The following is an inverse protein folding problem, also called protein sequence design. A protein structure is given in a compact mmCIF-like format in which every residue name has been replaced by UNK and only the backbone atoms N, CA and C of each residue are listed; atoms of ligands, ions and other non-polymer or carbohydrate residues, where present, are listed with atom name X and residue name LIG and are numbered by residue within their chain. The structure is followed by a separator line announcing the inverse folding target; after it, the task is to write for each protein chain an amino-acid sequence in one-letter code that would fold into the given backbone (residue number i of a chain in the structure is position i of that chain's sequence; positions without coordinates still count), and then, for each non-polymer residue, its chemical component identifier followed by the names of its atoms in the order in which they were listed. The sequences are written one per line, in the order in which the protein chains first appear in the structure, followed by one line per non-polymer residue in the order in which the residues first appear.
data_IF_870986848921
#
_entry.id   IF_870986848921
#
_cell.length_a   1.000
_cell.length_b   1.000
_cell.length_c   1.000
_cell.angle_alpha   90.00
_cell.angle_beta   90.00
_cell.angle_gamma   90.00
#
_symmetry.space_group_name_H-M   'P 1'
#
loop_
_entity.id
_entity.type
_entity.pdbx_description
1 polymer ?
#
# COMPACT_ATOMS: atom_id res chain seq x y z
N UNK A 1 -3.67 10.44 -18.45
CA UNK A 1 -3.09 11.88 -18.65
C UNK A 1 -4.11 13.21 -18.06
N UNK A 2 -5.43 12.53 -17.56
CA UNK A 2 -5.99 13.45 -16.86
C UNK A 2 -6.15 13.86 -15.44
N UNK A 3 -5.33 12.86 -14.83
CA UNK A 3 -4.19 13.47 -13.84
C UNK A 3 -3.51 14.73 -13.93
N UNK A 4 -2.56 14.50 -14.85
CA UNK A 4 -1.68 15.43 -15.01
C UNK A 4 -1.99 16.89 -15.57
N UNK A 5 -3.10 16.72 -16.23
CA UNK A 5 -4.10 18.20 -16.69
C UNK A 5 -4.67 18.74 -15.43
N UNK A 6 -5.52 18.15 -14.55
CA UNK A 6 -5.85 18.12 -12.95
C UNK A 6 -4.65 18.68 -12.11
N UNK A 7 -3.51 18.15 -12.27
CA UNK A 7 -2.34 18.78 -11.03
C UNK A 7 -1.65 20.44 -12.17
N UNK A 8 -1.92 20.47 -13.30
CA UNK A 8 -1.04 21.56 -14.08
C UNK A 8 -2.39 22.39 -13.72
N UNK A 9 -3.56 22.27 -13.77
CA UNK A 9 -4.84 23.84 -13.69
C UNK A 9 -4.96 23.79 -12.16
N UNK A 10 -4.74 22.91 -11.03
CA UNK A 10 -4.47 23.15 -9.80
C UNK A 10 -3.37 24.18 -9.05
N UNK A 11 -2.27 23.32 -10.28
CA UNK A 11 -0.36 24.63 -10.01
C UNK A 11 -0.77 26.12 -11.06
N UNK A 12 -1.92 26.09 -11.55
CA UNK A 12 -1.95 27.29 -12.45
C UNK A 12 -3.18 27.80 -11.40
N UNK A 13 -4.47 27.70 -11.23
CA UNK A 13 -4.74 28.24 -9.72
C UNK A 13 -4.54 29.18 -8.85
N UNK A 14 -3.03 28.30 -7.99
CA UNK A 14 -2.39 28.50 -6.73
C UNK A 14 -1.77 29.63 -7.19
N UNK A 15 -1.08 29.75 -8.35
CA UNK A 15 -0.47 30.69 -9.50
C UNK A 15 -1.26 31.99 -9.06
N UNK A 16 -2.62 31.58 -9.59
CA UNK A 16 -3.49 33.10 -9.74
C UNK A 16 -3.62 33.52 -8.56
N UNK A 17 -3.89 32.60 -7.55
CA UNK A 17 -4.54 33.17 -6.43
C UNK A 17 -3.36 33.93 -5.52
N UNK A 18 -1.90 33.62 -5.94
CA UNK A 18 -1.31 34.18 -5.14
C UNK A 18 -0.95 35.89 -5.61
N UNK A 19 -0.71 35.46 -6.71
CA UNK A 19 -0.58 37.04 -7.20
C UNK A 19 -1.96 38.07 -7.52
N UNK A 20 -2.96 37.05 -7.45
CA UNK A 20 -4.12 38.11 -7.17
C UNK A 20 -3.92 38.58 -5.10
N UNK A 21 -3.67 37.45 -4.79
CA UNK A 21 -3.68 38.17 -2.86
C UNK A 21 -2.19 39.60 -3.15
N UNK A 22 -1.34 38.86 -3.55
CA UNK A 22 -0.24 40.38 -3.80
C UNK A 22 -0.27 41.62 -4.37
N UNK A 23 -1.04 41.47 -5.15
CA UNK A 23 -2.01 42.53 -5.72
C UNK A 23 -3.47 43.49 -4.94
N UNK A 24 -4.12 42.38 -4.07
CA UNK A 24 -5.36 43.31 -3.00
C UNK A 24 -4.58 43.90 -1.73
N UNK A 25 -3.26 42.72 -1.30
CA UNK A 25 -2.60 43.15 0.00
C UNK A 25 -1.99 44.41 -0.11
N UNK A 26 -0.67 44.80 -1.78
CA UNK A 26 -0.42 46.01 -2.18
C UNK A 26 -1.29 47.29 -2.30
N UNK A 27 -2.44 47.09 -2.63
CA UNK A 27 -3.57 47.78 -2.64
C UNK A 27 -4.16 48.59 -1.83
N UNK A 28 -4.07 47.30 -0.74
CA UNK A 28 -4.61 47.66 0.54
C UNK A 28 -3.60 48.51 1.30
N UNK A 29 -2.32 47.99 1.48
CA UNK A 29 -1.45 48.88 1.97
C UNK A 29 -1.49 50.42 1.70
N UNK A 30 -1.46 50.42 0.38
CA UNK A 30 -1.75 52.01 -0.11
C UNK A 30 -2.92 52.72 -0.05
N UNK A 31 -3.98 51.85 0.61
CA UNK A 31 -5.69 52.67 0.82
C UNK A 31 -5.17 53.07 2.44
N UNK A 32 -4.84 52.13 3.03
CA UNK A 32 -5.10 52.41 4.68
C UNK A 32 -3.57 53.05 5.61
N UNK A 33 -2.11 53.34 4.65
CA UNK A 33 -1.31 53.42 5.35
C UNK A 33 -0.76 52.87 6.36
N UNK A 34 -1.59 52.23 6.67
CA UNK A 34 -1.15 50.96 7.68
C UNK A 34 0.60 50.30 7.36
N UNK A 35 1.44 50.74 7.70
CA UNK A 35 2.99 49.89 7.62
C UNK A 35 2.82 48.97 8.11
N UNK A 36 2.72 47.66 7.66
CA UNK A 36 2.84 46.37 8.07
C UNK A 36 4.07 46.60 8.19
N UNK A 37 4.89 46.59 9.25
CA UNK A 37 5.87 46.51 9.97
C UNK A 37 6.01 45.40 10.38
N UNK A 38 5.96 43.99 9.82
CA UNK A 38 7.19 42.98 10.05
C UNK A 38 6.45 41.74 9.13
N UNK A 39 7.27 41.58 8.39
CA UNK A 39 7.19 39.75 7.49
C UNK A 39 6.91 38.87 9.12
N UNK A 40 5.98 38.18 9.49
CA UNK A 40 6.12 36.70 9.85
C UNK A 40 7.46 36.06 9.44
N UNK A 41 8.68 35.93 9.82
CA UNK A 41 10.04 35.60 9.68
C UNK A 41 9.02 34.04 10.30
N UNK A 42 8.91 33.10 8.94
CA UNK A 42 9.06 31.73 8.81
C UNK A 42 9.72 30.87 9.92
N UNK A 43 9.54 30.53 10.71
CA UNK A 43 10.57 30.00 11.84
C UNK A 43 11.29 29.22 10.45
N UNK A 44 12.67 29.35 10.87
CA UNK A 44 13.47 28.48 9.62
C UNK A 44 13.03 26.73 9.69
N UNK A 45 13.29 25.93 8.95
CA UNK A 45 12.66 24.60 9.20
C UNK A 45 13.77 23.67 9.87
N UNK A 46 13.12 23.81 10.84
CA UNK A 46 13.57 22.96 12.52
C UNK A 46 13.77 21.61 11.45
N UNK A 47 15.06 20.79 11.16
CA UNK A 47 14.89 19.57 11.09
C UNK A 47 14.25 18.82 12.11
N UNK A 48 13.00 17.91 11.03
CA UNK A 48 12.46 17.03 12.52
C UNK A 48 13.59 16.04 13.08
N UNK A 49 14.06 15.98 13.67
CA UNK A 49 14.52 15.00 14.75
C UNK A 49 13.77 14.25 14.47
N UNK A 50 14.54 13.03 13.54
CA UNK A 50 13.81 11.25 13.56
C UNK A 50 13.58 10.77 14.81
N UNK A 51 12.15 10.90 15.31
CA UNK A 51 11.63 10.42 16.58
C UNK A 51 10.67 9.28 15.75
N UNK A 52 10.78 8.18 16.02
CA UNK A 52 9.98 7.38 15.41
C UNK A 52 8.44 7.31 16.12
N UNK A 53 7.45 7.70 15.34
CA UNK A 53 5.96 7.43 15.59
C UNK A 53 5.41 6.12 14.66
N UNK A 54 5.42 5.46 15.55
CA UNK A 54 4.82 3.97 14.69
C UNK A 54 3.63 4.06 13.97
N UNK A 55 3.13 2.99 13.60
CA UNK A 55 1.90 3.69 12.52
C UNK A 55 0.38 3.33 13.17
N UNK A 56 -0.05 3.89 14.60
CA UNK A 56 -1.16 3.33 14.65
C UNK A 56 -2.29 4.38 14.95
N UNK A 57 -1.64 5.75 14.37
CA UNK A 57 -2.43 6.83 14.90
C UNK A 57 -3.33 7.48 13.72
N UNK A 58 -3.28 7.17 12.58
CA UNK A 58 -4.05 7.81 11.36
C UNK A 58 -5.54 7.13 10.85
N UNK A 59 -6.16 6.41 12.06
CA UNK A 59 -7.59 5.77 11.93
C UNK A 59 -8.57 6.61 13.09
N UNK A 60 -8.24 7.66 13.75
CA UNK A 60 -8.83 8.40 14.78
C UNK A 60 -8.87 9.73 14.33
N UNK A 61 -8.56 10.41 13.37
CA UNK A 61 -8.99 11.41 12.26
C UNK A 61 -10.58 11.65 11.77
N UNK A 62 -11.89 12.51 12.66
CA UNK A 62 -13.05 12.25 12.10
C UNK A 62 -13.77 12.19 10.70
N UNK A 63 -12.62 12.84 9.65
CA UNK A 63 -12.63 13.12 8.16
C UNK A 63 -12.16 11.72 7.59
N UNK A 64 -11.55 10.94 8.08
CA UNK A 64 -10.92 9.70 7.52
C UNK A 64 -12.27 8.91 7.22
N UNK A 65 -12.98 8.68 8.74
CA UNK A 65 -14.08 7.75 9.05
C UNK A 65 -15.11 7.79 8.10
N UNK A 66 -15.26 9.14 7.66
CA UNK A 66 -16.64 9.84 7.25
C UNK A 66 -16.52 9.18 5.60
N UNK A 67 -15.59 9.22 4.74
CA UNK A 67 -15.37 8.67 3.35
C UNK A 67 -15.35 7.25 3.27
N UNK A 68 -15.41 6.35 3.66
CA UNK A 68 -15.19 5.18 3.79
C UNK A 68 -16.78 4.22 4.32
N UNK A 69 -17.84 5.35 4.83
CA UNK A 69 -19.15 4.41 5.27
C UNK A 69 -20.26 4.69 4.33
N UNK A 70 -19.68 5.82 3.75
CA UNK A 70 -20.99 6.05 2.39
C UNK A 70 -21.33 4.51 1.27
N UNK A 71 -20.67 3.33 1.62
CA UNK A 71 -20.67 2.18 0.58
C UNK A 71 -22.01 1.18 0.81
N UNK A 72 -22.76 1.05 1.88
CA UNK A 72 -24.01 0.38 1.63
C UNK A 72 -25.60 0.80 2.13
N UNK A 73 -25.74 0.08 0.94
CA UNK A 73 -27.48 0.03 0.87
C UNK A 73 -27.68 -0.76 -0.17
N UNK A 74 -28.76 -1.95 -0.09
CA UNK A 74 -29.19 -2.90 -0.60
C UNK A 74 -30.24 -2.67 -1.72
N UNK A 75 -30.35 -3.35 -2.95
CA UNK A 75 -31.73 -3.59 -3.55
C UNK A 75 -31.24 -3.48 -5.06
N UNK A 76 -31.47 -4.57 -5.79
CA UNK A 76 -31.25 -5.00 -7.18
C UNK A 76 -31.85 -4.03 -8.04
N UNK A 77 -31.32 -3.66 -9.38
CA UNK A 77 -32.27 -3.91 -10.80
C UNK A 77 -31.35 -4.11 -11.65
N UNK A 78 -31.65 -5.07 -12.82
CA UNK A 78 -31.02 -5.56 -13.76
C UNK A 78 -29.91 -4.68 -14.89
N UNK A 79 -29.22 -5.66 -15.18
CA UNK A 79 -28.28 -4.79 -16.21
C UNK A 79 -29.51 -4.57 -17.32
N UNK A 80 -29.06 -3.85 -18.44
CA UNK A 80 -28.81 -3.20 -19.99
C UNK A 80 -28.02 -3.08 -20.24
N UNK A 81 -27.06 -3.38 -21.84
CA UNK A 81 -26.15 -2.85 -21.86
C UNK A 81 -26.50 -1.86 -23.23
N UNK A 82 -26.06 -0.38 -23.26
CA UNK A 82 -25.77 0.57 -24.02
C UNK A 82 -25.74 2.05 -23.68
N UNK A 83 -24.67 2.52 -24.04
CA UNK A 83 -24.72 4.12 -23.57
C UNK A 83 -23.21 4.30 -22.63
N UNK A 84 -22.56 4.32 -23.51
CA UNK A 84 -21.12 5.02 -22.51
C UNK A 84 -21.39 6.85 -22.88
N UNK A 85 -22.02 7.36 -21.37
CA UNK A 85 -22.18 8.35 -21.28
C UNK A 85 -20.61 9.10 -20.75
N UNK A 86 -20.24 9.94 -20.47
CA UNK A 86 -19.02 10.93 -20.24
C UNK A 86 -19.52 11.51 -18.68
N UNK A 87 -18.64 10.48 -17.40
CA UNK A 87 -18.92 11.11 -16.13
C UNK A 87 -18.47 12.42 -15.79
N UNK A 88 -19.23 13.24 -16.32
CA UNK A 88 -19.38 14.43 -16.21
C UNK A 88 -20.16 14.54 -14.59
N UNK A 89 -19.35 14.09 -13.23
CA UNK A 89 -19.65 14.44 -11.92
C UNK A 89 -18.78 14.23 -10.54
N UNK A 90 -17.70 14.47 -11.10
CA UNK A 90 -16.64 14.21 -9.78
C UNK A 90 -16.00 15.51 -9.90
N UNK A 91 -16.26 16.70 -11.06
CA UNK A 91 -15.64 17.96 -10.70
C UNK A 91 -16.15 18.80 -9.22
N UNK A 92 -17.60 18.87 -9.60
CA UNK A 92 -18.27 20.08 -8.39
C UNK A 92 -18.61 19.26 -6.94
N UNK A 93 -17.90 18.28 -6.42
CA UNK A 93 -18.11 17.82 -4.89
C UNK A 93 -17.02 18.18 -4.17
N UNK A 94 -15.84 18.20 -4.96
CA UNK A 94 -14.16 18.35 -4.28
C UNK A 94 -14.23 19.66 -3.51
N UNK A 95 -14.67 21.15 -4.46
CA UNK A 95 -14.85 22.54 -3.44
C UNK A 95 -15.59 22.70 -2.97
N UNK A 96 -16.39 22.15 -1.92
CA UNK A 96 -17.56 22.49 -0.84
C UNK A 96 -17.00 21.89 0.15
N UNK A 97 -15.92 21.35 0.62
CA UNK A 97 -15.02 21.57 1.48
C UNK A 97 -13.65 22.16 1.78
N UNK A 98 -13.79 23.55 2.52
CA UNK A 98 -12.83 24.88 2.01
C UNK A 98 -11.00 24.40 2.58
N UNK A 99 -10.87 22.93 2.08
CA UNK A 99 -9.41 22.34 1.52
C UNK A 99 -8.22 23.28 0.99
N UNK A 100 -7.37 23.56 1.84
CA UNK A 100 -6.37 24.50 1.18
C UNK A 100 -5.81 23.35 -0.05
N UNK A 101 -5.27 24.29 -0.79
CA UNK A 101 -4.55 23.86 -1.86
C UNK A 101 -3.58 22.01 -2.14
N UNK A 102 -2.63 22.51 -0.38
CA UNK A 102 -1.69 21.20 -0.39
C UNK A 102 -3.02 19.87 -0.35
N UNK A 103 -3.74 20.38 0.91
CA UNK A 103 -4.78 19.04 1.22
C UNK A 103 -5.69 18.79 -0.66
N UNK A 104 -5.99 19.47 -0.79
CA UNK A 104 -6.86 19.37 -2.48
C UNK A 104 -5.94 19.05 -3.48
N UNK A 105 -4.58 18.38 -3.73
CA UNK A 105 -3.45 17.86 -4.35
C UNK A 105 -2.73 16.52 -3.30
N UNK A 106 -3.11 17.02 -1.82
CA UNK A 106 -2.81 15.15 -1.86
C UNK A 106 -3.84 14.11 -2.05
N UNK A 107 -5.51 14.80 -1.85
CA UNK A 107 -6.94 14.17 -1.73
C UNK A 107 -6.77 13.43 -3.04
N UNK A 108 -6.25 14.40 -4.16
CA UNK A 108 -6.46 14.22 -5.47
C UNK A 108 -5.34 12.90 -5.90
N UNK A 109 -4.14 13.47 -5.67
CA UNK A 109 -3.26 12.30 -5.80
C UNK A 109 -3.57 10.77 -4.77
N UNK A 110 -3.87 10.58 -3.96
CA UNK A 110 -4.47 9.49 -3.20
C UNK A 110 -5.54 8.92 -3.56
N UNK A 111 -6.74 9.86 -4.41
CA UNK A 111 -7.89 8.72 -4.87
C UNK A 111 -7.37 8.29 -6.09
N UNK A 112 -6.54 9.11 -6.86
CA UNK A 112 -6.15 8.36 -8.40
C UNK A 112 -4.65 7.60 -8.59
N UNK A 113 -3.63 7.71 -7.45
CA UNK A 113 -2.28 6.68 -7.33
C UNK A 113 -3.12 5.55 -6.53
N UNK A 114 -3.55 5.57 -5.22
CA UNK A 114 -3.03 4.63 -4.36
C UNK A 114 -4.15 3.17 -5.35
N UNK A 115 -5.09 3.46 -5.70
CA UNK A 115 -5.77 2.21 -6.52
C UNK A 115 -4.96 1.59 -7.55
N UNK A 116 -3.86 2.64 -8.12
CA UNK A 116 -3.03 1.73 -9.36
C UNK A 116 -1.69 1.26 -8.64
N UNK A 117 -1.37 2.11 -7.45
CA UNK A 117 -0.02 1.56 -7.07
C UNK A 117 -0.11 0.26 -6.32
N UNK A 118 0.72 -1.16 -6.90
CA UNK A 118 0.50 -2.28 -6.11
C UNK A 118 0.78 -2.54 -4.73
N UNK A 119 0.08 -2.68 -3.59
CA UNK A 119 0.75 -2.61 -1.97
C UNK A 119 1.02 -4.55 -1.92
N UNK A 120 2.58 -4.23 -1.26
CA UNK A 120 2.70 -5.22 -1.20
C UNK A 120 2.34 -6.32 -0.21
N UNK A 121 1.45 -6.00 0.55
CA UNK A 121 0.22 -6.93 1.38
C UNK A 121 -0.77 -7.84 0.41
N UNK A 122 -1.22 -7.20 -0.40
CA UNK A 122 -1.83 -8.03 -1.57
C UNK A 122 -1.16 -8.82 -2.27
N UNK A 123 0.42 -9.40 -2.40
CA UNK A 123 1.07 -10.64 -2.69
C UNK A 123 1.61 -11.30 -1.95
N UNK A 124 1.36 -10.58 -0.29
CA UNK A 124 1.81 -11.70 0.85
C UNK A 124 1.39 -13.21 0.87
N UNK A 125 2.43 -14.28 1.26
CA UNK A 125 1.80 -15.68 1.59
C UNK A 125 0.81 -15.99 3.29
N UNK A 126 0.17 -16.01 3.29
CA UNK A 126 -1.01 -15.69 4.75
C UNK A 126 -0.35 -16.89 5.75
N UNK A 127 0.81 -17.71 5.24
CA UNK A 127 1.28 -18.36 6.19
C UNK A 127 2.53 -18.04 6.76
N UNK A 128 3.21 -17.27 6.04
CA UNK A 128 4.65 -16.30 6.77
C UNK A 128 4.97 -14.99 6.78
N UNK A 129 3.26 -14.57 6.35
CA UNK A 129 2.84 -12.86 6.35
C UNK A 129 4.38 -11.87 5.81
N UNK A 130 5.13 -12.64 4.84
CA UNK A 130 5.85 -12.12 4.11
C UNK A 130 5.40 -12.58 2.09
N UNK A 131 6.15 -11.43 1.43
CA UNK A 131 6.11 -11.90 -0.13
C UNK A 131 6.05 -13.06 -0.35
N UNK A 132 4.71 -13.64 -1.55
CA UNK A 132 4.64 -14.80 -1.49
C UNK A 132 5.96 -15.78 -2.90
N UNK A 133 7.02 -15.59 -2.45
CA UNK A 133 8.12 -15.62 -3.18
C UNK A 133 7.61 -17.30 -4.05
N UNK A 134 7.91 -16.88 -4.75
CA UNK A 134 7.57 -18.61 -5.70
C UNK A 134 5.99 -18.52 -5.54
N UNK A 135 5.19 -17.71 -6.18
CA UNK A 135 3.86 -18.07 -5.38
C UNK A 135 3.12 -19.01 -6.34
N UNK A 136 1.85 -20.12 -5.19
CA UNK A 136 1.44 -20.62 -5.60
C UNK A 136 -0.16 -20.18 -5.23
N UNK A 137 -1.18 -20.50 -6.43
CA UNK A 137 -2.40 -20.77 -6.50
C UNK A 137 -3.23 -21.78 -6.53
N UNK A 138 -3.61 -21.92 -4.88
CA UNK A 138 -4.61 -23.33 -5.12
C UNK A 138 -6.10 -23.02 -6.01
N UNK A 139 -6.31 -24.47 -6.14
CA UNK A 139 -7.74 -24.25 -7.00
C UNK A 139 -8.72 -23.60 -6.23
N UNK A 140 -8.49 -23.28 -5.09
CA UNK A 140 -9.92 -22.35 -4.52
C UNK A 140 -9.05 -20.71 -4.34
N UNK A 141 -8.62 -20.68 -5.35
CA UNK A 141 -7.76 -19.27 -5.81
C UNK A 141 -7.09 -18.50 -4.64
N UNK A 142 -6.93 -18.76 -3.48
CA UNK A 142 -5.89 -18.29 -2.59
C UNK A 142 -4.21 -18.46 -2.91
N UNK A 143 -3.96 -17.55 -2.30
CA UNK A 143 -1.89 -17.31 -2.66
C UNK A 143 -1.58 -17.75 -1.57
N UNK A 144 -0.37 -18.87 -1.62
CA UNK A 144 1.13 -18.97 -0.71
C UNK A 144 2.31 -18.85 -1.34
N UNK A 145 3.32 -19.06 -0.68
CA UNK A 145 4.52 -19.13 -1.21
C UNK A 145 4.76 -21.25 -1.64
N UNK A 146 5.49 -21.74 -2.34
CA UNK A 146 5.71 -23.03 -2.70
C UNK A 146 6.21 -23.37 -1.29
N UNK A 147 7.22 -22.85 -0.42
CA UNK A 147 8.38 -23.44 0.91
C UNK A 147 7.10 -23.44 1.90
N UNK A 148 6.02 -22.90 2.25
CA UNK A 148 5.09 -22.58 2.79
C UNK A 148 3.63 -23.50 2.62
N UNK A 149 3.78 -24.02 1.58
CA UNK A 149 2.40 -24.71 1.13
C UNK A 149 2.94 -26.22 1.12
N UNK A 150 4.45 -26.85 0.77
CA UNK A 150 5.40 -27.84 1.05
C UNK A 150 5.23 -28.38 2.35
N UNK A 151 5.48 -27.58 3.33
CA UNK A 151 5.47 -27.45 4.66
C UNK A 151 3.94 -27.63 4.97
N UNK A 152 2.94 -27.48 4.76
CA UNK A 152 1.47 -27.58 4.80
C UNK A 152 1.49 -29.32 4.49
N UNK A 153 1.98 -29.66 3.57
CA UNK A 153 1.69 -30.78 2.39
C UNK A 153 2.57 -31.58 3.41
N UNK A 154 4.03 -31.84 3.69
CA UNK A 154 4.53 -32.82 4.63
C UNK A 154 3.93 -32.95 5.73
N UNK A 155 2.95 -31.91 6.40
CA UNK A 155 2.68 -32.48 7.67
C UNK A 155 1.11 -32.92 7.27
N UNK A 156 0.62 -33.41 6.23
CA UNK A 156 -0.42 -33.79 5.84
C UNK A 156 -1.71 -33.29 5.96
N UNK A 157 -1.31 -32.12 6.15
CA UNK A 157 -2.74 -30.53 5.99
C UNK A 157 -3.53 -30.49 4.66
N UNK A 158 -4.06 -31.24 4.81
CA UNK A 158 -4.89 -30.80 3.29
C UNK A 158 -5.56 -29.61 2.82
N UNK A 159 -6.42 -29.40 3.93
CA UNK A 159 -7.44 -27.82 3.63
C UNK A 159 -6.35 -26.57 3.98
N UNK A 160 -6.97 -25.57 2.60
CA UNK A 160 -6.64 -24.38 2.75
C UNK A 160 -6.88 -23.35 3.75
N UNK A 161 -5.94 -22.74 4.95
CA UNK A 161 -5.92 -21.95 6.07
C UNK A 161 -7.11 -20.97 6.01
N UNK A 162 -7.54 -20.70 4.70
CA UNK A 162 -8.17 -19.56 4.45
C UNK A 162 -9.59 -19.60 4.07
N UNK A 163 -10.14 -20.67 3.52
CA UNK A 163 -11.69 -21.49 3.22
C UNK A 163 -11.54 -22.49 3.49
N UNK A 164 -11.17 -22.76 3.80
CA UNK A 164 -10.95 -25.12 4.65
C UNK A 164 -11.06 -25.83 3.33
N UNK A 165 -11.17 -25.39 1.67
CA UNK A 165 -11.25 -26.30 0.74
C UNK A 165 -10.10 -27.43 0.76
N UNK A 166 -10.16 -28.75 0.40
CA UNK A 166 -9.20 -29.40 0.49
C UNK A 166 -8.79 -29.46 -0.57
N UNK A 167 -8.02 -28.31 -1.04
CA UNK A 167 -6.95 -28.26 -2.32
C UNK A 167 -5.41 -28.50 -2.04
N UNK A 168 -5.16 -28.50 -0.69
CA UNK A 168 -3.37 -28.24 -0.69
C UNK A 168 -3.01 -29.64 -0.85
N UNK A 169 -3.33 -30.55 -1.06
CA UNK A 169 -2.65 -31.93 -0.85
C UNK A 169 -2.48 -31.82 -2.64
N UNK A 170 -3.57 -31.23 -3.72
CA UNK A 170 -4.03 -31.52 -4.52
C UNK A 170 -2.48 -30.59 -5.82
N UNK A 171 -2.41 -29.53 -5.04
CA UNK A 171 -1.51 -28.61 -5.38
C UNK A 171 0.38 -29.18 -5.80
N UNK A 172 0.36 -28.72 -6.80
CA UNK A 172 1.56 -29.58 -7.64
C UNK A 172 2.30 -28.48 -8.34
N UNK A 173 3.56 -28.54 -8.93
CA UNK A 173 4.42 -27.14 -9.84
C UNK A 173 3.91 -26.72 -10.49
N UNK A 174 2.48 -27.22 -11.18
CA UNK A 174 1.68 -26.46 -12.50
C UNK A 174 0.88 -25.47 -11.67
N UNK A 175 0.47 -25.42 -10.37
CA UNK A 175 0.09 -24.66 -9.86
C UNK A 175 0.93 -23.17 -9.24
N UNK A 176 1.92 -23.09 -9.77
CA UNK A 176 2.55 -21.67 -9.75
C UNK A 176 2.19 -20.79 -10.88
N UNK A 177 2.42 -19.60 -10.60
CA UNK A 177 1.63 -18.12 -10.88
C UNK A 177 2.91 -17.57 -11.27
N UNK A 178 3.21 -17.83 -12.50
CA UNK A 178 4.88 -17.62 -13.31
C UNK A 178 4.38 -16.03 -13.65
N UNK A 179 3.35 -15.73 -14.10
CA UNK A 179 2.97 -14.36 -14.10
C UNK A 179 2.98 -13.20 -13.23
N UNK A 180 2.90 -13.59 -12.06
CA UNK A 180 2.37 -12.81 -10.82
C UNK A 180 4.33 -13.46 -10.07
N UNK A 181 4.83 -14.09 -10.19
CA UNK A 181 6.07 -13.95 -9.72
C UNK A 181 7.08 -12.99 -10.56
N UNK A 182 6.90 -13.08 -11.46
CA UNK A 182 7.72 -11.79 -13.38
C UNK A 182 7.31 -10.72 -12.24
N UNK A 183 5.78 -10.68 -11.88
CA UNK A 183 5.19 -9.38 -11.25
C UNK A 183 6.04 -8.63 -10.59
N UNK A 184 6.05 -9.71 -9.75
CA UNK A 184 6.59 -9.46 -8.13
C UNK A 184 8.05 -9.10 -8.04
N UNK A 185 9.20 -9.78 -8.85
CA UNK A 185 10.37 -9.61 -9.19
C UNK A 185 10.36 -8.57 -10.32
N UNK A 186 9.76 -7.67 -10.76
CA UNK A 186 9.32 -6.61 -11.47
C UNK A 186 9.36 -5.15 -10.55
N UNK A 187 8.39 -5.47 -9.71
CA UNK A 187 7.68 -4.13 -9.05
C UNK A 187 8.00 -4.26 -7.30
N UNK A 188 8.77 -5.45 -6.93
CA UNK A 188 9.18 -5.89 -5.63
C UNK A 188 10.38 -6.69 -5.67
N UNK A 189 11.41 -6.20 -6.24
CA UNK A 189 12.85 -6.35 -6.43
C UNK A 189 13.63 -7.02 -4.67
N UNK A 190 13.62 -6.22 -4.21
CA UNK A 190 14.24 -5.67 -3.29
C UNK A 190 13.53 -7.03 -1.89
N UNK A 191 12.30 -7.13 -1.43
CA UNK A 191 11.84 -7.89 -0.99
C UNK A 191 11.60 -9.48 -1.42
N UNK A 192 11.68 -9.19 -2.71
CA UNK A 192 11.67 -10.70 -3.65
C UNK A 192 12.77 -11.58 -3.78
N UNK A 193 13.97 -10.95 -3.32
CA UNK A 193 15.49 -10.90 -2.75
C UNK A 193 15.83 -10.89 -1.15
N UNK A 194 15.38 -10.60 -0.30
CA UNK A 194 15.11 -10.36 0.66
C UNK A 194 13.98 -12.28 1.06
N UNK A 195 12.87 -12.60 0.57
CA UNK A 195 12.54 -13.60 1.21
C UNK A 195 12.98 -14.91 0.40
N UNK A 196 14.17 -14.46 -0.78
CA UNK A 196 14.93 -16.08 -1.20
C UNK A 196 15.79 -15.96 -0.23
N UNK A 197 16.45 -14.93 -0.06
CA UNK A 197 17.85 -15.21 1.25
C UNK A 197 16.80 -15.71 2.57
N UNK A 198 16.55 -15.48 2.75
CA UNK A 198 15.70 -16.06 3.90
C UNK A 198 14.94 -17.68 4.11
N UNK A 199 14.32 -17.90 2.59
CA UNK A 199 13.71 -19.11 2.49
C UNK A 199 15.13 -20.34 1.93
N UNK A 200 16.31 -19.52 1.94
CA UNK A 200 17.14 -20.42 1.55
C UNK A 200 18.55 -20.98 3.19
N UNK A 201 18.21 -19.21 3.70
CA UNK A 201 18.75 -19.56 5.32
C UNK A 201 18.34 -20.68 6.54
N UNK A 202 16.44 -20.28 6.01
CA UNK A 202 15.61 -21.46 6.67
C UNK A 202 15.89 -23.07 6.07
N UNK A 203 15.99 -23.03 4.99
CA UNK A 203 16.59 -24.56 4.25
C UNK A 203 18.22 -25.07 4.91
N UNK A 204 18.78 -24.29 4.79
CA UNK A 204 20.25 -24.86 5.24
C UNK A 204 19.84 -25.26 6.81
N UNK A 205 19.25 -24.42 7.56
CA UNK A 205 19.06 -24.87 9.34
C UNK A 205 18.38 -25.86 9.14
N UNK A 206 17.10 -26.17 8.75
CA UNK A 206 16.38 -27.55 8.90
C UNK A 206 17.63 -28.56 7.97
N UNK A 207 18.24 -28.48 6.99
CA UNK A 207 19.08 -29.46 6.77
C UNK A 207 20.75 -29.64 7.80
N UNK A 208 20.52 -29.01 8.27
CA UNK A 208 21.93 -28.88 9.04
C UNK A 208 21.09 -29.53 10.92
N UNK A 209 19.67 -29.19 11.10
CA UNK A 209 19.21 -30.04 12.55
C UNK A 209 18.94 -31.31 12.20
N UNK A 210 18.28 -32.08 10.50
CA UNK A 210 18.27 -33.19 10.15
C UNK A 210 19.83 -33.98 10.20
N UNK A 211 20.96 -33.21 9.91
CA UNK A 211 22.54 -34.10 9.80
C UNK A 211 22.84 -34.35 11.38
N UNK A 212 22.29 -33.47 12.55
CA UNK A 212 22.59 -33.60 13.51
C UNK A 212 23.27 -32.38 14.56
N UNK A 213 23.88 -31.31 13.46
CA UNK A 213 24.26 -29.78 13.97
C UNK A 213 23.05 -29.26 14.92
N UNK A 214 22.06 -29.83 15.41
CA UNK A 214 21.41 -29.11 16.18
C UNK A 214 21.94 -28.38 17.55
N UNK A 215 21.18 -27.10 17.65
CA UNK A 215 22.04 -26.56 18.63
C UNK A 215 21.81 -27.17 19.89
N UNK A 216 21.82 -28.45 20.39
CA UNK A 216 21.81 -28.52 21.47
C UNK A 216 22.88 -29.76 21.92
N UNK A 217 24.21 -28.94 21.92
CA UNK A 217 25.22 -29.23 21.42
C UNK A 217 26.54 -29.05 22.20
N UNK A 218 26.42 -27.82 23.24
CA UNK A 218 27.36 -28.04 24.97
C UNK A 218 27.31 -29.33 25.03
N UNK A 219 27.42 -30.08 25.10
CA UNK A 219 27.47 -31.62 25.38
C UNK A 219 29.02 -31.95 25.04
N UNK A 220 29.94 -32.05 26.45
CA UNK A 220 30.88 -32.24 26.45
C UNK A 220 31.28 -33.64 25.50
N UNK A 221 32.34 -32.99 24.59
CA UNK A 221 33.31 -34.14 23.87
C UNK A 221 33.80 -34.48 25.16
N UNK A 222 33.83 -35.73 25.61
CA UNK A 222 35.18 -35.69 26.25
C UNK A 222 35.96 -37.14 25.59
N UNK A 223 36.99 -36.82 24.72
CA UNK A 223 37.87 -37.68 24.53
C UNK A 223 38.01 -38.73 25.25
N UNK A 224 37.68 -39.81 25.60
CA UNK A 224 38.64 -40.97 26.05
C UNK A 224 39.76 -41.34 25.23
#
# INVERSE_FOLDING_TARGET
MQLNALLLDLKKFDHANSEALRKIMKKHEKRTALMLSSTPRLPPPSTPGFESISPTTMTSHPLFVTLLREGTAPGGAMLHPGMMGPVAGAESKLMKHGLSLPHLLVVVLTETLLPVIPSIDDYSCMICFSLAYIPIRLQCRHLFCVRCLSKMQRQGKENCPLCRAPTVLHANRENVDTALQQFMLTWFPAEARAKDKANREEKAREEAIELGYGEDGAKSCIVM
#
